data_IF_113846160493
#
_entry.id   IF_113846160493
#
_cell.length_a   1.000
_cell.length_b   1.000
_cell.length_c   1.000
_cell.angle_alpha   90.00
_cell.angle_beta   90.00
_cell.angle_gamma   90.00
#
_symmetry.space_group_name_H-M   'P 1'
#
loop_
_entity.id
_entity.type
_entity.pdbx_description
1 polymer ?
#
# COMPACT_ATOMS: atom_id res chain seq x y z
N UNK A 1 -51.56 -23.53 42.13
CA UNK A 1 -50.70 -22.35 42.63
C UNK A 1 -49.99 -22.97 42.90
N UNK A 2 -48.77 -22.17 42.25
CA UNK A 2 -47.30 -22.48 42.35
C UNK A 2 -47.03 -23.39 41.55
N UNK A 3 -45.57 -23.52 40.64
CA UNK A 3 -44.62 -22.55 40.20
C UNK A 3 -43.63 -23.14 39.27
N UNK A 4 -43.37 -22.50 37.89
CA UNK A 4 -41.73 -22.89 38.29
C UNK A 4 -41.35 -22.22 36.80
N UNK A 5 -40.39 -21.41 36.60
CA UNK A 5 -39.22 -20.70 36.39
C UNK A 5 -39.16 -21.03 34.50
N UNK A 6 -39.10 -19.54 34.17
CA UNK A 6 -38.28 -19.39 32.88
C UNK A 6 -37.10 -19.41 32.88
N UNK A 7 -36.55 -20.62 32.01
CA UNK A 7 -35.15 -20.54 31.28
C UNK A 7 -34.72 -19.70 30.05
N UNK A 8 -34.71 -18.78 30.30
CA UNK A 8 -33.95 -18.02 29.37
C UNK A 8 -33.07 -18.49 28.65
N UNK A 9 -32.89 -19.60 27.90
CA UNK A 9 -31.33 -19.58 26.93
C UNK A 9 -31.10 -18.83 25.53
N UNK A 10 -30.30 -17.96 26.00
CA UNK A 10 -29.74 -17.03 24.76
C UNK A 10 -28.90 -17.80 23.57
N UNK A 11 -29.30 -17.26 22.36
CA UNK A 11 -28.58 -17.87 21.22
C UNK A 11 -26.76 -18.13 21.58
N UNK A 12 -26.56 -18.94 20.75
CA UNK A 12 -24.80 -19.26 20.88
C UNK A 12 -24.12 -18.38 19.98
N UNK A 13 -23.17 -16.91 21.03
CA UNK A 13 -22.54 -16.26 20.14
C UNK A 13 -21.59 -16.88 19.07
N UNK A 14 -22.02 -16.64 17.91
CA UNK A 14 -20.75 -16.97 16.50
C UNK A 14 -19.67 -16.45 16.92
N UNK A 15 -18.57 -17.57 17.15
CA UNK A 15 -17.29 -17.42 17.14
C UNK A 15 -17.20 -16.54 15.37
N UNK A 16 -16.29 -15.49 15.61
CA UNK A 16 -15.80 -14.70 14.16
C UNK A 16 -14.74 -15.41 14.24
N UNK A 17 -14.40 -16.29 13.30
CA UNK A 17 -13.12 -17.09 12.44
C UNK A 17 -12.53 -15.76 12.01
N UNK A 18 -11.18 -15.43 12.91
CA UNK A 18 -10.32 -14.48 11.78
C UNK A 18 -9.64 -15.37 11.24
N UNK A 19 -9.53 -15.21 10.09
CA UNK A 19 -8.88 -16.06 8.93
C UNK A 19 -7.19 -15.09 9.42
N UNK A 20 -6.75 -15.67 10.03
CA UNK A 20 -5.13 -15.12 9.76
C UNK A 20 -4.51 -15.87 8.99
N UNK A 21 -4.21 -15.46 7.49
CA UNK A 21 -3.30 -16.16 6.53
C UNK A 21 -2.19 -16.06 6.99
N UNK A 22 -2.18 -17.72 8.10
CA UNK A 22 -0.44 -17.66 8.77
C UNK A 22 0.71 -17.76 7.48
N UNK A 23 1.26 -16.78 7.63
CA UNK A 23 2.26 -17.26 6.63
C UNK A 23 3.46 -18.28 6.91
N UNK A 24 3.54 -19.02 5.89
CA UNK A 24 3.74 -20.31 6.15
C UNK A 24 5.08 -20.29 5.57
N UNK A 25 5.78 -20.00 6.81
CA UNK A 25 7.84 -20.06 7.10
C UNK A 25 8.18 -21.44 6.33
N UNK A 26 7.35 -22.46 6.29
CA UNK A 26 7.76 -23.70 5.88
C UNK A 26 8.34 -23.59 4.20
N UNK A 27 8.12 -22.37 3.28
CA UNK A 27 8.65 -22.02 2.31
C UNK A 27 10.16 -21.06 2.14
N UNK A 28 10.34 -20.68 3.50
CA UNK A 28 11.60 -19.65 3.37
C UNK A 28 12.43 -20.93 3.85
N UNK A 29 12.31 -22.12 4.49
CA UNK A 29 12.95 -23.09 4.67
C UNK A 29 12.51 -24.37 3.80
N UNK A 30 12.02 -24.08 2.27
CA UNK A 30 12.00 -25.02 1.40
C UNK A 30 13.52 -24.32 0.84
N UNK A 31 14.53 -25.83 0.88
CA UNK A 31 15.66 -25.85 0.03
C UNK A 31 15.79 -25.50 -1.19
N UNK A 32 14.73 -26.54 -2.17
CA UNK A 32 14.54 -26.00 -3.53
C UNK A 32 13.88 -24.42 -4.05
N UNK A 33 13.07 -24.15 -3.15
CA UNK A 33 12.53 -22.30 -3.72
C UNK A 33 13.42 -21.70 -3.35
N UNK A 34 14.55 -21.83 -2.38
CA UNK A 34 15.68 -20.77 -2.07
C UNK A 34 16.74 -20.88 -2.88
N UNK A 35 16.59 -22.30 -3.08
CA UNK A 35 18.06 -22.92 -4.35
C UNK A 35 17.94 -22.50 -5.44
N UNK A 36 16.29 -22.53 -6.27
CA UNK A 36 15.92 -21.89 -6.88
C UNK A 36 15.43 -21.03 -7.30
N UNK A 37 15.54 -19.80 -6.72
CA UNK A 37 15.44 -18.25 -6.44
C UNK A 37 16.78 -17.95 -6.63
N UNK A 38 17.77 -18.49 -5.92
CA UNK A 38 19.03 -17.31 -6.15
C UNK A 38 19.91 -18.15 -7.27
N UNK A 39 19.38 -19.59 -8.02
CA UNK A 39 19.77 -20.08 -9.85
C UNK A 39 18.95 -19.02 -10.24
N UNK A 40 17.74 -19.27 -10.48
CA UNK A 40 16.97 -18.73 -11.38
C UNK A 40 16.80 -16.88 -11.86
N UNK A 41 17.59 -16.12 -10.77
CA UNK A 41 17.66 -14.89 -10.24
C UNK A 41 19.13 -14.63 -11.51
N UNK A 42 19.99 -15.56 -11.10
CA UNK A 42 21.52 -15.20 -11.42
C UNK A 42 21.31 -15.86 -12.92
N UNK A 43 20.64 -16.76 -13.38
CA UNK A 43 20.74 -17.46 -14.48
C UNK A 43 19.44 -17.44 -15.61
N UNK A 44 18.61 -16.79 -15.40
CA UNK A 44 17.37 -16.75 -15.75
C UNK A 44 16.87 -14.56 -16.25
N UNK A 45 17.39 -14.00 -15.12
CA UNK A 45 16.65 -12.82 -15.21
C UNK A 45 18.06 -11.63 -15.34
N UNK A 46 19.28 -12.41 -14.69
CA UNK A 46 20.43 -11.38 -14.48
C UNK A 46 20.67 -10.50 -13.34
N UNK A 47 19.63 -10.65 -12.41
CA UNK A 47 19.13 -10.27 -11.38
C UNK A 47 19.99 -10.59 -10.47
N UNK A 48 20.24 -9.67 -9.22
CA UNK A 48 21.17 -10.21 -8.07
C UNK A 48 20.31 -10.61 -6.87
N UNK A 49 20.63 -11.79 -6.57
CA UNK A 49 19.41 -12.74 -5.68
C UNK A 49 19.57 -12.00 -4.39
N UNK A 50 18.39 -11.81 -3.80
CA UNK A 50 17.64 -11.31 -2.56
C UNK A 50 16.88 -12.11 -1.59
N UNK A 51 17.77 -12.39 -0.56
CA UNK A 51 16.37 -12.80 0.69
C UNK A 51 15.16 -11.95 1.20
N UNK A 52 14.02 -12.85 0.74
CA UNK A 52 12.30 -12.37 0.75
C UNK A 52 12.65 -12.14 2.46
N UNK A 53 12.09 -10.62 2.77
CA UNK A 53 12.25 -10.42 4.18
C UNK A 53 10.66 -10.51 4.87
N UNK A 54 10.77 -11.39 6.06
CA UNK A 54 8.92 -11.30 6.50
C UNK A 54 8.63 -9.73 7.11
N UNK A 55 7.56 -9.53 6.61
CA UNK A 55 6.59 -8.25 6.98
C UNK A 55 6.16 -8.03 8.08
N UNK A 56 6.90 -7.82 9.33
CA UNK A 56 6.98 -7.95 10.63
C UNK A 56 5.84 -6.84 10.99
N UNK A 57 4.70 -6.95 11.89
CA UNK A 57 3.74 -6.05 12.60
C UNK A 57 4.82 -4.59 12.66
N UNK A 58 5.87 -4.95 13.74
CA UNK A 58 6.63 -4.15 14.13
C UNK A 58 7.91 -3.35 13.00
N UNK A 59 8.11 -3.77 12.22
CA UNK A 59 9.60 -3.22 11.07
C UNK A 59 8.57 -2.99 9.79
N UNK A 60 7.89 -1.85 9.88
CA UNK A 60 7.34 -1.43 8.29
C UNK A 60 8.50 -0.69 7.65
N UNK A 61 9.36 -0.07 8.29
CA UNK A 61 10.73 0.11 7.35
C UNK A 61 11.29 -0.23 6.67
N UNK A 62 10.98 -2.20 7.00
CA UNK A 62 11.61 -2.92 6.29
C UNK A 62 10.56 -3.58 5.12
N UNK A 63 9.03 -2.78 4.86
CA UNK A 63 7.89 -3.06 4.11
C UNK A 63 8.67 -2.65 2.44
N UNK A 64 9.15 -1.44 2.54
CA UNK A 64 9.66 -0.59 1.57
C UNK A 64 10.80 -1.67 0.80
N UNK A 65 11.65 -2.43 1.25
CA UNK A 65 12.76 -3.10 1.06
C UNK A 65 12.05 -4.27 1.08
N UNK A 66 10.91 -5.09 1.15
CA UNK A 66 9.88 -5.91 0.76
C UNK A 66 9.66 -5.81 -0.50
N UNK A 67 8.76 -4.39 -0.84
CA UNK A 67 8.27 -4.20 -1.80
C UNK A 67 8.83 -4.67 -3.27
N UNK A 68 10.30 -3.57 -2.73
CA UNK A 68 11.32 -3.36 -4.11
C UNK A 68 11.44 -5.06 -4.70
N UNK A 69 12.23 -5.65 -3.88
CA UNK A 69 12.50 -6.86 -3.69
C UNK A 69 11.06 -7.73 -4.29
N UNK A 70 10.24 -7.65 -4.01
CA UNK A 70 8.71 -8.29 -4.68
C UNK A 70 8.38 -7.66 -6.24
N UNK A 71 8.98 -6.58 -6.38
CA UNK A 71 9.02 -5.94 -7.84
C UNK A 71 10.15 -6.67 -8.54
N UNK A 72 11.40 -7.26 -8.02
CA UNK A 72 12.64 -7.03 -8.82
C UNK A 72 12.01 -8.67 -9.51
N UNK A 73 12.17 -9.04 -8.44
CA UNK A 73 11.93 -10.84 -7.96
C UNK A 73 10.61 -11.36 -9.22
N UNK A 74 9.37 -9.94 -9.34
CA UNK A 74 8.55 -11.08 -9.67
C UNK A 74 8.08 -11.89 -11.06
N UNK A 75 9.14 -11.49 -11.82
CA UNK A 75 9.38 -13.01 -13.62
C UNK A 75 9.94 -14.08 -12.47
N UNK A 76 10.76 -14.04 -11.87
CA UNK A 76 10.72 -15.53 -11.25
C UNK A 76 10.17 -15.96 -10.23
N UNK A 77 8.74 -15.19 -9.50
CA UNK A 77 8.18 -15.65 -8.87
C UNK A 77 7.01 -16.58 -9.68
N UNK A 78 6.66 -16.10 -10.73
CA UNK A 78 5.65 -16.13 -11.70
C UNK A 78 6.39 -17.51 -12.48
N UNK A 79 7.54 -17.70 -12.23
CA UNK A 79 8.33 -18.75 -13.26
C UNK A 79 8.11 -20.37 -12.60
N UNK A 80 8.51 -19.97 -11.05
CA UNK A 80 8.17 -20.35 -10.16
C UNK A 80 7.43 -21.48 -9.80
N UNK A 81 5.89 -20.31 -8.96
CA UNK A 81 4.78 -20.81 -9.36
C UNK A 81 4.18 -21.57 -10.45
N UNK A 82 4.64 -21.00 -11.45
CA UNK A 82 4.18 -21.81 -12.63
C UNK A 82 4.41 -23.98 -13.05
N UNK A 83 5.56 -23.21 -12.26
CA UNK A 83 6.24 -24.94 -12.23
C UNK A 83 5.74 -25.88 -11.63
N UNK A 84 5.44 -24.85 -10.09
CA UNK A 84 5.52 -25.68 -9.04
C UNK A 84 3.57 -26.21 -8.92
N UNK A 85 2.74 -24.85 -9.43
CA UNK A 85 1.19 -25.65 -9.71
C UNK A 85 1.30 -26.78 -10.81
N UNK A 86 2.19 -27.15 -11.81
CA UNK A 86 2.07 -28.08 -12.65
C UNK A 86 2.73 -29.60 -12.00
N UNK A 87 3.71 -29.48 -10.67
CA UNK A 87 4.05 -30.91 -10.32
C UNK A 87 3.82 -31.17 -9.13
N UNK A 88 3.29 -30.06 -8.22
CA UNK A 88 3.30 -30.59 -6.90
C UNK A 88 1.59 -30.54 -6.29
N UNK A 89 1.20 -29.37 -7.27
CA UNK A 89 -0.94 -29.11 -6.77
C UNK A 89 -1.07 -28.75 -5.79
N UNK A 90 -0.37 -28.01 -4.98
CA UNK A 90 -0.30 -27.23 -4.03
C UNK A 90 -1.33 -25.92 -3.97
N UNK A 91 -2.46 -25.84 -2.98
CA UNK A 91 -3.47 -24.87 -3.51
C UNK A 91 -2.75 -23.46 -3.05
N UNK A 92 -2.01 -23.31 -1.81
CA UNK A 92 -1.35 -22.01 -1.59
C UNK A 92 -0.53 -21.77 -2.85
N UNK A 93 0.66 -22.81 -3.39
CA UNK A 93 1.17 -22.15 -4.78
C UNK A 93 0.37 -21.41 -5.75
N UNK A 94 -1.05 -21.97 -5.92
CA UNK A 94 -2.17 -21.48 -6.76
C UNK A 94 -2.46 -20.53 -6.65
N UNK A 95 -2.78 -19.98 -5.22
CA UNK A 95 -2.90 -18.77 -5.06
C UNK A 95 -1.79 -17.60 -4.66
N UNK A 96 -0.77 -18.15 -4.46
CA UNK A 96 0.51 -17.24 -4.85
C UNK A 96 0.36 -16.98 -6.49
N UNK A 97 0.50 -17.85 -7.17
CA UNK A 97 0.89 -17.69 -8.71
C UNK A 97 -0.79 -17.02 -9.33
N UNK A 98 -1.74 -16.88 -8.93
CA UNK A 98 -2.92 -16.29 -9.49
C UNK A 98 -2.93 -14.50 -8.91
N UNK A 99 -2.30 -14.62 -7.53
CA UNK A 99 -2.07 -12.95 -7.52
C UNK A 99 -0.46 -12.48 -8.12
N UNK A 100 0.25 -13.61 -8.41
CA UNK A 100 1.44 -12.88 -8.89
C UNK A 100 1.17 -12.21 -11.08
N UNK A 101 0.50 -13.58 -11.20
CA UNK A 101 -0.33 -12.91 -12.19
C UNK A 101 -1.68 -12.18 -12.73
N UNK A 102 -1.94 -11.40 -11.52
CA UNK A 102 -3.08 -10.51 -11.76
C UNK A 102 -2.25 -9.20 -12.28
N UNK A 103 -3.31 -8.32 -12.97
CA UNK A 103 -2.57 -7.72 -14.07
C UNK A 103 -2.11 -6.28 -13.33
N UNK A 104 -2.91 -6.40 -12.15
CA UNK A 104 -2.81 -5.06 -11.31
C UNK A 104 -1.56 -5.27 -10.08
N UNK A 105 -1.28 -6.42 -10.12
CA UNK A 105 -0.52 -6.94 -8.20
C UNK A 105 0.93 -5.72 -8.44
N UNK A 106 1.49 -5.66 -10.05
CA UNK A 106 2.55 -4.99 -10.19
C UNK A 106 2.23 -3.51 -10.37
N UNK A 107 1.21 -3.03 -10.39
CA UNK A 107 0.77 -1.14 -10.16
C UNK A 107 0.76 -0.83 -8.93
N UNK A 108 -0.12 -2.13 -7.75
CA UNK A 108 0.05 -2.02 -6.93
C UNK A 108 1.24 -1.90 -6.00
N UNK A 109 2.58 -3.00 -6.12
CA UNK A 109 4.08 -2.65 -5.77
C UNK A 109 4.60 -1.36 -6.42
N UNK A 110 4.24 -0.82 -7.66
CA UNK A 110 4.90 0.52 -8.22
C UNK A 110 3.98 1.37 -6.91
N UNK A 111 3.09 1.56 -7.39
CA UNK A 111 2.26 2.35 -6.33
C UNK A 111 2.39 2.31 -4.65
N UNK A 112 2.89 1.11 -3.64
CA UNK A 112 3.64 1.16 -2.88
C UNK A 112 4.59 1.46 -2.57
N UNK A 113 5.59 1.61 -3.71
CA UNK A 113 6.96 2.15 -3.46
C UNK A 113 7.42 3.18 -3.39
N UNK A 114 6.01 4.02 -4.56
CA UNK A 114 6.19 5.75 -4.13
C UNK A 114 5.37 5.70 -2.93
N UNK A 115 4.74 5.39 -1.81
CA UNK A 115 3.71 5.90 -1.40
C UNK A 115 4.35 5.58 0.19
N UNK A 116 4.85 4.22 0.25
CA UNK A 116 5.68 3.99 1.79
C UNK A 116 6.47 4.83 1.96
N UNK A 117 7.55 5.60 1.20
CA UNK A 117 8.93 6.62 1.60
C UNK A 117 7.60 7.72 2.31
N UNK A 118 6.88 8.20 2.11
CA UNK A 118 6.08 9.24 2.96
C UNK A 118 6.24 9.20 4.31
N UNK A 119 5.54 7.66 4.60
CA UNK A 119 5.78 7.31 6.15
C UNK A 119 7.08 7.18 6.39
N UNK A 120 7.83 6.13 6.10
CA UNK A 120 9.27 6.00 6.55
C UNK A 120 9.85 7.07 7.02
N UNK A 121 9.94 8.01 6.04
CA UNK A 121 10.56 9.09 6.55
C UNK A 121 10.25 9.91 7.80
N UNK A 122 8.96 10.04 7.72
CA UNK A 122 7.96 10.63 8.74
C UNK A 122 8.48 9.86 10.42
N UNK A 123 8.55 8.42 9.88
CA UNK A 123 8.90 7.58 11.52
C UNK A 123 10.40 8.01 11.75
N UNK A 124 11.30 8.01 10.38
CA UNK A 124 12.68 7.38 10.85
C UNK A 124 13.00 9.78 11.59
N UNK A 125 11.96 10.29 11.43
CA UNK A 125 12.22 11.62 12.40
C UNK A 125 11.55 11.27 13.50
N UNK A 126 10.31 10.39 13.56
CA UNK A 126 9.89 10.26 14.75
C UNK A 126 10.39 9.83 15.64
N UNK A 127 11.51 8.68 15.19
CA UNK A 127 12.19 7.95 16.28
C UNK A 127 13.38 8.13 16.32
N UNK A 128 14.03 9.47 16.41
CA UNK A 128 15.16 10.13 16.50
C UNK A 128 15.46 9.96 18.09
N UNK A 129 16.85 9.76 18.34
CA UNK A 129 16.98 9.65 19.62
C UNK A 129 17.60 11.75 19.63
N UNK A 130 17.62 12.27 18.89
CA UNK A 130 18.02 14.04 18.98
C UNK A 130 16.42 14.74 18.96
N UNK A 131 16.96 15.67 19.99
CA UNK A 131 15.19 15.97 20.10
C UNK A 131 14.92 16.82 18.74
N UNK A 132 14.30 16.91 17.89
CA UNK A 132 14.07 17.57 16.94
C UNK A 132 12.67 18.22 16.84
N UNK A 133 11.69 18.50 17.96
CA UNK A 133 10.67 18.80 18.16
C UNK A 133 9.93 20.17 17.19
N UNK A 134 10.96 20.89 17.17
CA UNK A 134 10.60 22.05 16.19
C UNK A 134 11.35 21.82 14.49
N UNK A 135 11.26 21.05 14.30
CA UNK A 135 10.94 19.89 12.66
C UNK A 135 9.90 19.41 12.95
N UNK A 136 9.95 18.39 13.61
CA UNK A 136 8.74 17.74 13.52
C UNK A 136 7.06 17.70 13.02
N UNK A 137 6.88 18.96 14.08
CA UNK A 137 5.59 19.72 12.98
C UNK A 137 5.80 20.22 11.61
N UNK A 138 6.84 20.33 11.13
CA UNK A 138 7.25 20.64 9.58
C UNK A 138 7.28 19.78 8.55
N UNK A 139 7.65 18.56 9.51
CA UNK A 139 7.52 16.95 8.83
C UNK A 139 6.47 16.66 8.67
N UNK A 140 5.55 16.36 10.36
CA UNK A 140 4.11 15.69 9.66
C UNK A 140 3.50 16.96 8.81
N UNK A 141 3.20 17.70 8.87
CA UNK A 141 2.46 18.64 8.12
C UNK A 141 3.23 18.65 5.87
N UNK A 142 4.46 18.30 6.03
CA UNK A 142 4.62 18.55 4.70
C UNK A 142 4.19 16.39 4.29
N UNK A 143 4.32 15.71 5.19
CA UNK A 143 3.99 14.50 5.16
C UNK A 143 2.13 14.27 4.61
N UNK A 144 1.32 15.33 5.22
CA UNK A 144 0.23 14.91 5.29
C UNK A 144 -0.31 15.86 4.18
N UNK A 145 0.12 16.82 3.70
CA UNK A 145 0.40 17.77 2.60
C UNK A 145 0.56 17.05 1.28
N UNK A 146 1.63 16.27 0.94
CA UNK A 146 1.91 15.35 -0.12
C UNK A 146 1.12 14.53 -0.40
N UNK A 147 0.11 13.83 0.72
CA UNK A 147 -0.47 12.80 0.41
C UNK A 147 -2.15 13.39 0.19
N UNK A 148 -2.58 14.36 0.52
CA UNK A 148 -3.49 15.54 -0.13
C UNK A 148 -3.57 15.70 -1.19
N UNK A 149 -2.43 16.02 -1.36
CA UNK A 149 -1.94 16.40 -3.04
C UNK A 149 -2.10 15.15 -3.87
N UNK A 150 -2.11 13.83 -3.63
CA UNK A 150 -2.51 12.86 -4.46
C UNK A 150 -3.95 12.72 -4.34
N UNK A 151 -4.68 13.32 -3.98
CA UNK A 151 -6.39 13.06 -4.43
C UNK A 151 -7.39 14.28 -4.35
N UNK A 152 -6.32 15.02 -3.73
CA UNK A 152 -7.87 16.38 -3.47
C UNK A 152 -6.67 17.34 -4.26
N UNK A 153 -8.12 18.04 -4.95
CA UNK A 153 -7.86 19.16 -5.66
C UNK A 153 -7.04 20.33 -5.43
N UNK A 154 -6.05 20.82 -6.18
CA UNK A 154 -4.81 21.88 -5.80
C UNK A 154 -6.24 23.12 -5.19
N UNK A 155 -6.90 23.54 -6.01
CA UNK A 155 -7.53 24.47 -5.37
C UNK A 155 -8.23 24.76 -4.17
N UNK A 156 -8.53 23.51 -3.52
CA UNK A 156 -8.45 23.44 -1.83
C UNK A 156 -7.57 23.56 -1.17
N UNK A 157 -6.29 23.18 -1.57
CA UNK A 157 -4.97 23.12 -1.00
C UNK A 157 -3.71 24.03 -1.09
N UNK A 158 -4.43 25.07 -2.16
CA UNK A 158 -3.56 26.49 -2.16
C UNK A 158 -4.28 27.65 -1.26
N UNK A 159 -3.65 28.46 -1.01
CA UNK A 159 -4.53 29.89 -0.87
C UNK A 159 -4.84 30.64 -2.12
N UNK A 160 -5.82 31.20 -1.63
CA UNK A 160 -6.47 32.35 -2.41
C UNK A 160 -5.39 33.66 -2.44
N UNK A 161 -5.73 34.26 -3.54
CA UNK A 161 -5.41 36.08 -3.82
C UNK A 161 -5.57 36.75 -2.39
N UNK A 162 -7.07 36.63 -2.06
CA UNK A 162 -7.78 37.14 -0.46
C UNK A 162 -6.66 36.88 0.36
N UNK A 163 -6.59 35.23 1.20
CA UNK A 163 -5.73 35.10 1.85
C UNK A 163 -4.45 35.09 2.25
N UNK A 164 -3.79 34.72 1.06
CA UNK A 164 -2.21 35.75 0.73
C UNK A 164 -2.40 36.99 1.22
N UNK A 165 -2.98 37.78 0.93
CA UNK A 165 -2.94 38.73 1.37
C UNK A 165 -3.01 39.46 2.68
N UNK A 166 -4.04 38.77 3.11
CA UNK A 166 -4.58 38.43 4.72
C UNK A 166 -3.56 38.08 5.49
N UNK A 167 -2.71 36.79 4.89
CA UNK A 167 -1.90 36.17 5.82
C UNK A 167 -0.40 37.20 5.96
N UNK A 168 -0.30 37.15 7.65
CA UNK A 168 1.15 37.95 8.32
C UNK A 168 2.09 37.09 7.98
N UNK A 169 1.78 35.20 7.92
CA UNK A 169 2.84 34.63 6.59
C UNK A 169 2.26 33.35 6.75
N UNK A 170 2.83 33.58 5.10
CA UNK A 170 2.19 32.62 3.91
C UNK A 170 1.98 31.01 4.47
N UNK A 171 2.93 30.45 4.72
CA UNK A 171 3.26 28.82 5.34
C UNK A 171 2.54 28.92 6.28
N UNK A 172 2.08 29.56 7.43
CA UNK A 172 1.47 29.12 8.39
C UNK A 172 -0.07 29.42 7.88
N UNK A 173 -0.80 30.27 7.43
CA UNK A 173 -1.42 30.53 6.58
C UNK A 173 -1.89 29.16 5.98
N UNK A 174 -1.02 28.61 4.77
CA UNK A 174 -1.21 27.42 4.03
C UNK A 174 -1.65 26.47 5.19
N UNK A 175 -0.34 26.00 6.05
CA UNK A 175 -0.70 24.84 6.80
C UNK A 175 -1.95 25.11 7.52
N UNK A 176 -2.46 26.36 8.53
CA UNK A 176 -3.47 26.07 9.05
C UNK A 176 -5.08 25.75 8.31
N UNK A 177 -5.20 26.34 6.62
CA UNK A 177 -5.84 25.98 6.14
C UNK A 177 -6.15 24.37 5.58
N UNK A 178 -4.91 23.95 5.36
CA UNK A 178 -4.58 22.44 5.48
C UNK A 178 -5.23 21.65 6.42
N UNK A 179 -4.91 21.84 7.87
CA UNK A 179 -5.61 21.08 8.99
C UNK A 179 -6.86 21.38 9.19
N UNK A 180 -7.55 22.66 8.14
CA UNK A 180 -8.94 22.77 8.40
C UNK A 180 -9.72 22.15 7.57
N UNK A 181 -8.97 21.49 6.46
CA UNK A 181 -9.86 20.90 5.52
C UNK A 181 -10.47 19.79 5.75
N UNK A 182 -11.44 19.61 5.56
CA UNK A 182 -12.42 18.08 5.35
C UNK A 182 -12.07 17.73 3.98
N UNK A 183 -11.31 17.15 3.97
CA UNK A 183 -11.19 16.25 2.94
C UNK A 183 -11.74 14.86 2.60
N UNK A 184 -13.04 14.51 3.47
CA UNK A 184 -14.29 13.70 3.49
C UNK A 184 -15.21 13.16 2.27
N UNK A 185 -15.09 14.74 1.77
CA UNK A 185 -15.56 15.12 0.70
C UNK A 185 -15.68 14.88 -0.21
N UNK A 186 -16.61 14.18 -1.23
CA UNK A 186 -15.81 13.78 -2.76
C UNK A 186 -15.48 15.24 -3.34
N UNK A 187 -16.53 15.87 -3.47
CA UNK A 187 -16.58 16.97 -4.62
C UNK A 187 -15.29 17.68 -4.41
N UNK A 188 -14.50 17.85 -3.56
CA UNK A 188 -12.99 18.14 -3.58
C UNK A 188 -11.92 17.06 -3.91
N UNK A 189 -12.38 15.62 -4.05
CA UNK A 189 -11.62 15.01 -4.49
C UNK A 189 -11.28 15.30 -6.22
N UNK A 190 -9.82 14.63 -7.12
CA UNK A 190 -9.84 14.56 -8.11
C UNK A 190 -10.26 13.27 -8.77
N UNK A 191 -10.64 13.47 -9.87
CA UNK A 191 -11.60 12.00 -10.45
C UNK A 191 -10.10 11.09 -10.78
N UNK A 192 -10.81 9.74 -11.01
CA UNK A 192 -9.99 8.84 -10.45
C UNK A 192 -9.05 8.94 -11.40
N UNK A 193 -8.58 8.91 -12.42
CA UNK A 193 -7.52 8.98 -13.73
C UNK A 193 -6.65 10.27 -13.25
N UNK A 194 -6.99 10.84 -12.56
CA UNK A 194 -5.93 11.96 -12.24
C UNK A 194 -5.45 12.05 -10.86
N UNK A 195 -5.92 10.62 -10.38
CA UNK A 195 -5.15 10.30 -8.61
C UNK A 195 -3.47 10.75 -8.85
N UNK A 196 -2.61 10.92 -8.28
CA UNK A 196 -1.01 10.81 -8.81
C UNK A 196 -0.94 9.26 -7.50
N UNK A 197 -0.07 8.55 -8.61
CA UNK A 197 0.01 6.86 -8.04
C UNK A 197 1.23 6.74 -8.60
N UNK A 198 2.28 7.94 -8.38
CA UNK A 198 3.45 7.84 -8.71
C UNK A 198 3.95 7.90 -10.44
N UNK A 199 5.21 8.14 -10.19
CA UNK A 199 5.93 8.81 -11.52
C UNK A 199 5.70 7.35 -12.87
N UNK A 200 5.93 5.90 -11.92
CA UNK A 200 6.53 4.58 -13.08
C UNK A 200 4.70 4.17 -13.46
N UNK A 201 3.20 4.32 -12.19
CA UNK A 201 2.42 3.60 -12.84
C UNK A 201 1.61 3.98 -14.16
N UNK A 202 1.87 5.16 -14.12
CA UNK A 202 1.29 5.49 -15.87
C UNK A 202 2.06 5.37 -17.00
N UNK A 203 2.66 4.52 -16.55
CA UNK A 203 3.67 4.38 -17.85
C UNK A 203 3.94 2.80 -18.15
N UNK A 204 3.22 1.96 -16.73
CA UNK A 204 3.15 0.29 -16.94
C UNK A 204 1.77 0.34 -17.42
N UNK A 205 0.95 1.46 -16.84
CA UNK A 205 -0.85 1.33 -17.59
C UNK A 205 -0.59 1.40 -19.27
N UNK A 206 -0.11 2.14 -19.31
CA UNK A 206 0.44 2.88 -21.07
C UNK A 206 0.94 1.62 -21.74
N UNK A 207 1.82 0.76 -21.32
CA UNK A 207 2.31 -0.60 -21.79
C UNK A 207 1.26 -1.96 -21.47
N UNK A 208 0.79 -1.62 -20.79
CA UNK A 208 -0.31 -3.12 -20.12
C UNK A 208 -1.08 -2.63 -20.76
N UNK A 209 -2.10 -1.30 -21.26
CA UNK A 209 -2.92 -1.30 -22.61
C UNK A 209 -2.63 -1.67 -23.37
N UNK A 210 -1.58 -1.62 -24.34
CA UNK A 210 -1.04 -1.69 -25.53
C UNK A 210 -0.68 -3.09 -26.12
N UNK A 211 -1.11 -4.39 -24.42
CA UNK A 211 -0.85 -5.48 -25.13
C UNK A 211 -2.26 -6.17 -24.88
N UNK A 212 -3.09 -5.25 -24.39
CA UNK A 212 -4.82 -5.71 -24.37
C UNK A 212 -4.80 -6.49 -22.92
N UNK A 213 -3.40 -6.18 -21.79
CA UNK A 213 -3.94 -7.30 -20.46
C UNK A 213 -4.42 -6.69 -19.34
N UNK A 214 -4.87 -5.47 -19.91
CA UNK A 214 -5.48 -4.18 -18.86
C UNK A 214 -6.66 -3.66 -19.16
N UNK A 215 -7.71 -4.28 -18.08
CA UNK A 215 -9.38 -4.07 -18.33
C UNK A 215 -9.50 -2.30 -18.02
N UNK A 216 -10.30 -1.34 -18.32
CA UNK A 216 -10.89 -0.57 -17.71
C UNK A 216 -11.35 -0.81 -16.51
N UNK A 217 -12.33 -1.90 -16.15
CA UNK A 217 -12.68 -2.20 -14.80
C UNK A 217 -11.92 -2.18 -13.71
N UNK A 218 -10.79 -3.27 -14.01
CA UNK A 218 -9.45 -3.22 -13.26
C UNK A 218 -8.77 -1.64 -12.82
N UNK A 219 -8.67 -1.17 -14.03
CA UNK A 219 -7.93 0.13 -13.74
C UNK A 219 -8.82 1.16 -13.05
N UNK A 220 -9.76 0.85 -13.19
CA UNK A 220 -10.88 1.83 -12.29
C UNK A 220 -11.02 1.42 -10.61
N UNK A 221 -11.08 -0.13 -10.36
CA UNK A 221 -10.44 -0.63 -9.21
C UNK A 221 -9.36 -0.44 -8.11
N UNK A 222 -8.18 -0.57 -9.64
CA UNK A 222 -7.02 0.50 -8.96
C UNK A 222 -7.24 1.59 -8.27
N UNK A 223 -7.31 2.56 -9.38
CA UNK A 223 -7.29 4.03 -8.54
C UNK A 223 -8.26 4.01 -7.10
N UNK A 224 -9.34 3.08 -7.38
CA UNK A 224 -11.04 3.31 -5.97
C UNK A 224 -9.27 2.81 -4.88
N UNK A 225 -8.93 1.67 -4.78
CA UNK A 225 -8.25 1.30 -3.63
C UNK A 225 -7.11 1.78 -3.16
N UNK A 226 -6.34 3.13 -4.26
CA UNK A 226 -4.87 3.97 -4.20
C UNK A 226 -5.41 5.09 -3.32
N UNK A 227 -6.68 5.56 -3.94
CA UNK A 227 -7.37 6.48 -3.49
C UNK A 227 -7.96 6.15 -1.83
N UNK A 228 -8.91 5.15 -1.60
CA UNK A 228 -8.79 4.22 0.25
C UNK A 228 -7.55 4.86 0.52
N UNK A 229 -6.37 4.14 0.33
CA UNK A 229 -5.34 3.89 0.98
C UNK A 229 -4.71 5.40 1.59
N UNK A 230 -5.22 6.16 0.36
CA UNK A 230 -4.57 7.59 0.90
C UNK A 230 -5.89 8.56 1.84
N UNK A 231 -6.75 8.30 1.34
CA UNK A 231 -8.02 8.52 2.46
C UNK A 231 -7.65 8.59 3.95
N UNK A 232 -7.32 6.89 4.22
CA UNK A 232 -7.05 6.59 5.31
C UNK A 232 -6.10 7.20 5.80
N UNK A 233 -4.85 7.19 4.85
CA UNK A 233 -3.51 7.44 5.79
C UNK A 233 -3.48 8.83 5.89
N UNK A 234 -4.45 10.06 5.34
CA UNK A 234 -4.75 11.34 5.60
C UNK A 234 -4.97 11.15 7.37
N UNK A 235 -5.95 10.21 7.82
CA UNK A 235 -6.94 10.20 8.78
C UNK A 235 -6.06 9.59 10.17
N UNK A 236 -4.71 8.79 9.65
CA UNK A 236 -3.97 8.58 11.08
C UNK A 236 -2.75 9.18 10.90
N UNK A 237 -2.46 10.03 9.87
CA UNK A 237 -1.73 11.52 10.40
C UNK A 237 -2.30 12.53 11.47
#
# INVERSE_FOLDING_TARGET
>A
MSSDSSTGKSPPKKKNVKYEQKFVNLWLKDDGFKGWLKKSTKAFTNIKPHELLHPSQTRWLSLIEVVNRLLEELPAIKLYFQAAVHVDRLFSAQSILSKALETTTELYLEFLKFALPIFTDLNKEMQSETPKLYLLYDKILTAYTTILECFVQTEYLNLTEQEKNEAQNILDAKGTKILNLDFSSEQKHLPLQHIYVGRMVPNLIKRKREIGELEEEQLKNFYLKCKEFYMEAAKQI
#
